data_IF_021884961972
#
_entry.id   IF_021884961972
#
_cell.length_a   1.000
_cell.length_b   1.000
_cell.length_c   1.000
_cell.angle_alpha   90.00
_cell.angle_beta   90.00
_cell.angle_gamma   90.00
#
_symmetry.space_group_name_H-M   'P 1'
#
loop_
_entity.id
_entity.type
_entity.pdbx_description
1 polymer ?
#
# COMPACT_ATOMS: atom_id res chain seq x y z
N UNK A 1 5.45 19.67 -37.20
CA UNK A 1 4.27 19.05 -35.87
C UNK A 1 5.26 18.77 -34.83
N UNK A 2 5.19 19.11 -33.61
CA UNK A 2 5.97 19.22 -32.53
C UNK A 2 5.58 17.82 -32.16
N UNK A 3 6.62 16.72 -32.05
CA UNK A 3 6.41 15.51 -31.04
C UNK A 3 6.29 15.96 -29.71
N UNK A 4 5.13 15.67 -29.18
CA UNK A 4 4.69 15.93 -27.90
C UNK A 4 5.80 15.15 -26.84
N UNK A 5 7.09 15.46 -26.16
CA UNK A 5 8.13 14.89 -25.81
C UNK A 5 8.15 14.80 -23.76
N UNK A 6 6.88 14.04 -23.79
CA UNK A 6 5.88 13.76 -22.61
C UNK A 6 6.89 12.20 -22.17
N UNK A 7 7.41 12.21 -20.91
CA UNK A 7 7.79 11.15 -20.93
C UNK A 7 6.90 9.95 -20.72
N UNK A 8 6.54 9.01 -20.77
CA UNK A 8 5.93 7.76 -20.60
C UNK A 8 6.24 6.97 -19.31
N UNK A 9 5.48 5.47 -18.51
CA UNK A 9 5.76 4.78 -17.63
C UNK A 9 6.06 3.93 -18.95
N UNK A 10 7.26 3.21 -18.53
CA UNK A 10 7.54 1.80 -19.21
C UNK A 10 8.13 0.55 -17.86
N UNK A 11 7.64 -0.89 -18.44
CA UNK A 11 8.18 -1.96 -16.94
C UNK A 11 8.41 -2.91 -17.98
N UNK A 12 9.22 -3.14 -17.48
CA UNK A 12 9.65 -4.30 -18.10
C UNK A 12 9.83 -5.79 -17.07
N UNK A 13 10.09 -6.58 -17.47
CA UNK A 13 10.39 -8.38 -16.46
C UNK A 13 11.54 -8.14 -16.53
N UNK A 14 12.56 -8.15 -15.80
CA UNK A 14 14.37 -8.40 -15.46
C UNK A 14 14.91 -9.05 -14.53
N UNK A 15 15.75 -9.62 -15.10
CA UNK A 15 16.78 -10.75 -14.10
C UNK A 15 18.01 -10.46 -14.41
N UNK A 16 18.85 -11.03 -13.60
CA UNK A 16 20.39 -11.45 -13.03
C UNK A 16 20.56 -12.93 -13.68
N UNK A 17 22.13 -12.74 -14.69
CA UNK A 17 22.31 -14.70 -14.76
C UNK A 17 23.53 -14.24 -14.14
N UNK A 18 24.25 -13.22 -13.49
CA UNK A 18 25.27 -13.24 -12.49
C UNK A 18 25.30 -14.16 -11.51
N UNK A 19 26.35 -15.54 -11.71
CA UNK A 19 26.51 -16.01 -11.08
C UNK A 19 26.62 -15.85 -9.04
N UNK A 20 27.35 -14.81 -9.31
CA UNK A 20 27.50 -14.18 -8.09
C UNK A 20 26.50 -13.51 -7.39
N UNK A 21 25.33 -12.80 -7.73
CA UNK A 21 24.41 -11.50 -8.02
C UNK A 21 23.29 -12.41 -8.43
N UNK A 22 22.32 -13.31 -8.06
CA UNK A 22 21.11 -13.80 -8.62
C UNK A 22 20.20 -12.97 -8.15
N UNK A 23 19.26 -12.46 -9.20
CA UNK A 23 18.21 -11.48 -9.15
C UNK A 23 17.48 -12.15 -9.79
N UNK A 24 16.34 -12.92 -9.02
CA UNK A 24 14.68 -13.59 -9.53
C UNK A 24 14.18 -12.20 -10.10
N UNK A 25 13.16 -12.70 -11.41
CA UNK A 25 12.40 -12.06 -11.86
C UNK A 25 11.80 -11.22 -10.74
N UNK A 26 12.35 -9.34 -11.83
CA UNK A 26 11.52 -8.82 -11.01
C UNK A 26 10.75 -7.70 -12.13
N UNK A 27 9.39 -6.72 -11.57
CA UNK A 27 9.24 -6.02 -12.47
C UNK A 27 10.22 -4.64 -12.60
N UNK A 28 10.57 -3.97 -13.50
CA UNK A 28 11.01 -2.98 -13.15
C UNK A 28 10.66 -1.56 -14.21
N UNK A 29 10.62 -0.42 -13.24
CA UNK A 29 9.62 0.72 -14.06
C UNK A 29 11.05 1.75 -14.39
N UNK A 30 10.77 2.28 -16.07
CA UNK A 30 11.44 3.77 -15.72
C UNK A 30 10.59 4.74 -16.65
N UNK A 31 10.73 6.36 -16.32
CA UNK A 31 10.00 7.36 -17.48
C UNK A 31 11.51 7.10 -18.42
N UNK A 32 10.36 7.55 -19.76
CA UNK A 32 10.94 7.51 -20.75
C UNK A 32 10.32 7.94 -22.25
N UNK A 33 10.62 8.73 -23.21
CA UNK A 33 9.65 9.43 -24.22
C UNK A 33 9.54 8.42 -24.82
N UNK A 34 10.26 6.87 -25.13
CA UNK A 34 10.70 6.21 -26.62
C UNK A 34 10.91 4.84 -25.24
N UNK A 35 11.13 3.80 -26.43
CA UNK A 35 11.54 2.14 -25.82
C UNK A 35 12.69 2.57 -26.17
N UNK A 36 14.01 3.08 -27.10
CA UNK A 36 15.12 2.74 -26.47
C UNK A 36 15.33 3.76 -25.83
N UNK A 37 15.01 4.83 -25.26
CA UNK A 37 15.51 5.33 -23.75
C UNK A 37 15.16 4.73 -22.99
N UNK A 38 14.33 3.96 -22.86
CA UNK A 38 13.86 2.88 -21.38
C UNK A 38 14.18 2.15 -21.50
N UNK A 39 14.55 1.26 -22.91
CA UNK A 39 15.57 0.50 -22.79
C UNK A 39 16.86 0.34 -22.10
N UNK A 40 17.41 1.92 -22.26
CA UNK A 40 18.65 1.95 -22.04
C UNK A 40 19.34 2.57 -20.41
N UNK A 41 17.56 2.95 -20.24
CA UNK A 41 17.48 3.43 -18.64
C UNK A 41 17.11 2.27 -17.29
N UNK A 42 17.11 1.06 -18.04
CA UNK A 42 16.23 0.14 -17.67
C UNK A 42 18.07 -0.45 -17.13
N UNK A 43 18.67 -0.68 -18.49
CA UNK A 43 20.36 -0.87 -18.24
C UNK A 43 20.93 -0.44 -17.19
N UNK A 44 21.08 0.70 -17.68
CA UNK A 44 22.10 1.65 -16.52
C UNK A 44 21.22 1.68 -14.97
N UNK A 45 19.97 1.50 -14.78
CA UNK A 45 19.71 1.58 -13.75
C UNK A 45 20.00 0.04 -12.91
N UNK A 46 19.42 -0.73 -13.11
CA UNK A 46 19.40 -1.93 -12.98
C UNK A 46 21.30 -2.14 -12.97
N UNK A 47 22.28 -1.84 -14.00
CA UNK A 47 23.40 -2.48 -13.41
C UNK A 47 23.82 -1.67 -12.25
N UNK A 48 23.44 0.05 -12.15
CA UNK A 48 23.82 0.25 -10.65
C UNK A 48 23.49 -0.44 -9.43
N UNK A 49 22.33 -0.54 -9.65
CA UNK A 49 21.70 -0.64 -7.89
C UNK A 49 21.85 -2.46 -8.04
N UNK A 50 22.09 -3.57 -8.83
CA UNK A 50 22.44 -5.14 -9.01
C UNK A 50 23.76 -4.78 -8.46
N UNK A 51 24.63 -3.51 -9.17
CA UNK A 51 26.31 -4.08 -9.08
C UNK A 51 26.47 -4.82 -10.20
N UNK A 52 25.97 -5.02 -10.92
CA UNK A 52 26.43 -6.13 -12.17
C UNK A 52 26.55 -5.45 -14.02
N UNK A 53 27.22 -6.31 -14.40
CA UNK A 53 27.55 -5.59 -15.88
C UNK A 53 25.99 -6.04 -16.71
N UNK A 54 25.85 -5.05 -17.56
CA UNK A 54 24.83 -4.98 -18.42
C UNK A 54 25.02 -6.62 -18.87
N UNK A 55 25.71 -7.24 -19.44
CA UNK A 55 26.07 -8.53 -20.05
C UNK A 55 25.41 -9.09 -19.09
N UNK A 56 25.17 -9.14 -18.31
CA UNK A 56 24.17 -10.23 -17.01
C UNK A 56 23.03 -9.91 -16.59
N UNK A 57 22.60 -9.10 -17.95
CA UNK A 57 20.85 -8.18 -17.21
C UNK A 57 20.00 -9.04 -18.89
N UNK A 58 19.00 -9.68 -18.09
CA UNK A 58 18.37 -9.79 -18.93
C UNK A 58 16.57 -9.09 -18.39
N UNK A 59 16.34 -8.82 -19.27
CA UNK A 59 14.84 -8.03 -19.56
C UNK A 59 14.31 -8.53 -20.46
N UNK A 60 12.75 -9.11 -20.95
CA UNK A 60 11.68 -8.96 -21.34
C UNK A 60 10.46 -8.40 -21.36
N UNK A 61 9.36 -8.47 -22.24
CA UNK A 61 8.05 -7.74 -21.99
C UNK A 61 8.34 -6.24 -21.41
N UNK A 62 9.28 -5.52 -22.26
CA UNK A 62 9.52 -4.05 -22.07
C UNK A 62 7.86 -3.13 -22.78
N UNK A 63 7.45 -3.08 -22.10
CA UNK A 63 6.13 -2.35 -22.55
C UNK A 63 5.67 -1.23 -21.96
N UNK A 64 5.20 -0.60 -22.77
CA UNK A 64 4.93 0.90 -22.42
C UNK A 64 3.45 1.06 -21.73
N UNK A 65 3.00 2.46 -21.38
CA UNK A 65 1.97 2.69 -21.05
C UNK A 65 0.63 2.50 -21.60
N UNK A 66 0.74 2.56 -22.84
CA UNK A 66 -0.64 1.79 -23.90
C UNK A 66 -0.71 0.95 -23.98
N UNK A 67 0.31 -0.19 -24.28
CA UNK A 67 0.59 -1.98 -24.14
C UNK A 67 0.36 -2.30 -22.34
N UNK A 68 0.72 -1.45 -21.78
CA UNK A 68 0.50 -2.17 -20.22
C UNK A 68 -1.15 -2.07 -20.42
N UNK A 69 -1.53 -1.09 -20.62
CA UNK A 69 -2.83 -0.52 -20.54
C UNK A 69 -3.90 -1.55 -21.18
N UNK A 70 -3.49 -2.16 -22.15
CA UNK A 70 -4.18 -3.02 -23.22
C UNK A 70 -4.24 -4.16 -22.26
N UNK A 71 -2.68 -4.88 -21.44
CA UNK A 71 -2.72 -5.83 -21.15
C UNK A 71 -4.00 -5.61 -19.72
N UNK A 72 -3.81 -5.07 -18.90
CA UNK A 72 -4.35 -4.59 -17.99
C UNK A 72 -5.78 -4.68 -18.05
N UNK A 73 -6.34 -4.39 -19.29
CA UNK A 73 -8.01 -4.26 -19.53
C UNK A 73 -8.60 -5.62 -19.69
N UNK A 74 -7.36 -6.06 -20.82
CA UNK A 74 -7.60 -7.42 -21.60
C UNK A 74 -8.82 -6.69 -22.91
N UNK A 75 -9.29 -8.15 -23.64
CA UNK A 75 -10.44 -7.60 -24.27
C UNK A 75 -12.00 -7.57 -23.06
N UNK A 76 -12.19 -6.46 -23.17
CA UNK A 76 -13.52 -5.62 -22.43
C UNK A 76 -13.61 -6.56 -21.42
N UNK A 77 -13.53 -6.80 -19.93
CA UNK A 77 -13.79 -7.58 -18.66
C UNK A 77 -13.91 -6.66 -17.72
N UNK A 78 -14.93 -6.28 -17.40
CA UNK A 78 -15.43 -4.99 -15.79
C UNK A 78 -14.92 -3.88 -15.50
N UNK A 79 -15.32 -2.88 -15.01
CA UNK A 79 -14.49 -1.82 -14.65
C UNK A 79 -14.44 -2.55 -12.99
N UNK A 80 -12.97 -2.35 -12.58
CA UNK A 80 -12.83 -2.54 -11.13
C UNK A 80 -11.99 -3.74 -11.59
N UNK A 81 -11.21 -3.93 -12.58
CA UNK A 81 -10.39 -5.09 -12.99
C UNK A 81 -8.62 -4.64 -12.52
N UNK A 82 -7.86 -5.69 -11.56
CA UNK A 82 -6.90 -5.12 -11.02
C UNK A 82 -5.72 -4.65 -12.20
N UNK A 83 -5.03 -3.27 -11.65
CA UNK A 83 -4.13 -2.99 -12.57
C UNK A 83 -2.81 -3.37 -13.32
N UNK A 84 -2.69 -4.07 -12.20
CA UNK A 84 -1.25 -4.69 -12.18
C UNK A 84 -0.65 -6.14 -11.90
N UNK A 85 -0.39 -6.74 -12.92
CA UNK A 85 0.35 -8.26 -12.36
C UNK A 85 1.83 -8.16 -11.87
N UNK A 86 1.64 -8.56 -10.65
CA UNK A 86 2.68 -8.85 -9.57
C UNK A 86 3.61 -10.31 -9.80
N UNK A 87 3.20 -10.94 -10.41
CA UNK A 87 3.71 -11.77 -11.03
C UNK A 87 3.39 -13.60 -11.54
N UNK A 88 3.56 -14.68 -11.29
CA UNK A 88 3.28 -15.48 -12.44
C UNK A 88 3.39 -16.66 -10.68
N UNK A 89 2.26 -17.40 -10.78
CA UNK A 89 1.60 -18.70 -10.27
C UNK A 89 2.18 -19.84 -10.73
N UNK A 90 2.98 -20.93 -10.45
CA UNK A 90 3.25 -22.21 -11.10
C UNK A 90 1.94 -23.04 -10.48
N UNK A 91 1.00 -22.95 -9.43
CA UNK A 91 0.64 -23.46 -9.10
C UNK A 91 -1.21 -23.87 -10.03
N UNK A 92 -1.62 -24.78 -10.18
CA UNK A 92 -3.21 -25.36 -10.60
C UNK A 92 -2.46 -24.55 -12.40
N UNK A 93 -2.21 -25.31 -13.00
CA UNK A 93 -1.90 -24.97 -14.51
C UNK A 93 -1.21 -23.27 -14.89
N UNK A 94 -0.28 -22.50 -14.27
CA UNK A 94 0.15 -21.83 -14.87
C UNK A 94 -0.88 -20.31 -14.89
N UNK A 95 -0.39 -19.18 -13.82
CA UNK A 95 -1.40 -17.89 -14.72
C UNK A 95 -0.55 -16.85 -13.64
N UNK A 96 -1.05 -15.77 -14.15
CA UNK A 96 -0.44 -14.30 -14.09
C UNK A 96 -1.10 -14.30 -12.55
N UNK A 97 -0.48 -13.45 -11.68
CA UNK A 97 -0.73 -12.87 -10.44
C UNK A 97 -1.53 -11.73 -10.26
N UNK A 98 -2.28 -11.03 -10.32
CA UNK A 98 -2.47 -9.33 -10.18
C UNK A 98 -3.40 -8.90 -8.79
N UNK A 99 -2.73 -8.14 -8.68
CA UNK A 99 -2.71 -7.59 -6.99
C UNK A 99 -3.79 -5.83 -7.81
N UNK A 100 -4.97 -5.58 -6.65
CA UNK A 100 -5.68 -3.56 -6.40
C UNK A 100 -4.94 -3.30 -5.85
N UNK A 101 -4.01 -3.65 -4.33
CA UNK A 101 -3.19 -2.89 -4.01
C UNK A 101 -1.74 -2.65 -4.88
N UNK A 102 -1.48 -1.55 -5.65
CA UNK A 102 0.16 -1.71 -5.80
C UNK A 102 1.13 -1.73 -5.66
N UNK A 103 2.11 -2.67 -4.79
CA UNK A 103 3.15 -3.07 -4.48
C UNK A 103 4.20 -2.01 -5.26
N UNK A 104 4.57 -0.79 -5.24
CA UNK A 104 5.10 -0.28 -5.25
C UNK A 104 6.42 -0.53 -5.02
N UNK A 105 6.77 -1.29 -6.54
CA UNK A 105 8.83 -2.06 -6.05
C UNK A 105 9.32 -0.61 -6.17
N UNK A 106 9.95 0.18 -5.30
CA UNK A 106 10.70 0.92 -5.01
C UNK A 106 12.23 0.37 -5.23
N UNK A 107 12.57 0.37 -6.82
CA UNK A 107 14.04 -0.09 -7.15
C UNK A 107 14.89 0.15 -6.05
N UNK A 108 15.27 1.28 -6.27
CA UNK A 108 16.00 2.19 -5.26
C UNK A 108 15.69 2.02 -3.61
N UNK A 109 16.88 1.61 -3.01
CA UNK A 109 16.85 1.41 -1.76
C UNK A 109 16.60 3.01 -0.76
N UNK A 110 17.32 4.05 -1.89
CA UNK A 110 16.91 5.50 -0.98
C UNK A 110 15.35 5.84 -0.87
N UNK A 111 15.19 5.92 -2.07
CA UNK A 111 13.82 6.30 -2.83
C UNK A 111 12.61 5.39 -1.98
N UNK A 112 13.01 3.94 -1.53
CA UNK A 112 12.06 3.16 -0.79
C UNK A 112 12.50 3.70 0.76
N UNK A 113 13.38 3.95 1.25
CA UNK A 113 13.67 4.99 2.61
C UNK A 113 13.23 5.95 3.12
N UNK A 114 12.77 6.71 1.95
CA UNK A 114 12.29 8.16 1.70
C UNK A 114 10.20 7.81 1.52
N UNK A 115 10.09 7.07 1.02
CA UNK A 115 8.70 7.04 0.99
C UNK A 115 7.94 6.02 2.44
N UNK A 116 9.03 5.05 2.50
CA UNK A 116 8.74 4.30 3.74
C UNK A 116 8.25 5.46 4.86
N UNK A 117 9.62 6.43 5.19
CA UNK A 117 9.60 7.22 6.03
C UNK A 117 7.93 8.21 6.07
N UNK A 118 7.86 8.73 4.45
CA UNK A 118 6.45 9.60 4.30
C UNK A 118 5.60 8.90 4.62
N UNK A 119 5.43 7.72 4.39
CA UNK A 119 4.15 6.74 4.58
C UNK A 119 4.27 6.53 6.14
N UNK A 120 4.85 6.38 6.64
CA UNK A 120 4.91 6.32 8.36
C UNK A 120 4.16 7.55 8.88
N UNK A 121 5.05 8.61 8.58
CA UNK A 121 4.23 10.35 8.59
C UNK A 121 3.23 10.47 8.44
N UNK A 122 2.87 10.00 7.28
CA UNK A 122 1.27 9.90 6.90
C UNK A 122 0.19 9.12 7.55
N UNK A 123 0.94 7.55 7.60
CA UNK A 123 0.10 6.86 8.26
C UNK A 123 -0.14 7.25 9.80
N UNK A 124 0.64 7.89 10.99
CA UNK A 124 0.77 8.97 11.93
C UNK A 124 -0.57 9.58 11.87
N UNK A 125 -0.81 10.12 10.38
CA UNK A 125 -2.00 11.10 10.04
C UNK A 125 -2.89 10.86 9.75
N UNK A 126 -3.01 9.12 9.08
CA UNK A 126 -4.36 8.25 8.50
C UNK A 126 -4.88 7.38 9.34
N UNK A 127 -4.07 6.57 10.52
CA UNK A 127 -4.71 6.04 11.92
C UNK A 127 -5.77 7.12 12.41
N UNK A 128 -6.67 7.60 11.76
CA UNK A 128 -8.60 7.69 12.74
C UNK A 128 -8.33 6.54 12.89
N UNK A 129 -7.95 5.48 13.81
CA UNK A 129 -8.20 4.72 14.66
C UNK A 129 -9.44 5.96 15.78
N UNK A 130 -10.67 4.95 14.85
CA UNK A 130 -12.12 4.96 15.61
C UNK A 130 -11.41 4.81 17.45
N UNK A 131 -10.63 5.91 18.06
CA UNK A 131 -10.08 6.09 19.45
C UNK A 131 -11.15 4.75 19.95
N UNK A 132 -10.98 3.92 20.63
CA UNK A 132 -12.05 3.48 21.61
C UNK A 132 -11.97 3.85 22.60
N UNK A 133 -13.64 4.01 22.78
CA UNK A 133 -14.15 4.61 24.02
C UNK A 133 -13.86 3.65 25.62
N UNK A 134 -13.48 4.41 26.39
CA UNK A 134 -13.37 3.70 28.14
C UNK A 134 -13.88 4.45 28.42
N UNK A 135 -14.73 3.34 29.69
CA UNK A 135 -15.39 4.22 30.37
C UNK A 135 -14.70 4.62 31.96
N UNK A 136 -14.33 5.30 32.16
CA UNK A 136 -13.64 5.90 33.29
C UNK A 136 -14.18 5.27 34.34
N UNK A 137 -15.13 4.56 34.66
CA UNK A 137 -15.92 3.91 35.91
C UNK A 137 -15.81 2.31 35.61
N UNK A 138 -16.29 1.56 35.07
CA UNK A 138 -16.12 0.25 34.64
C UNK A 138 -15.07 -0.51 33.89
N UNK A 139 -14.61 0.60 33.13
CA UNK A 139 -13.49 0.41 32.02
C UNK A 139 -13.97 -0.25 30.25
N UNK A 140 -15.09 -0.64 30.34
CA UNK A 140 -15.49 -0.99 29.17
C UNK A 140 -15.67 0.10 28.42
N UNK A 141 -15.38 -0.74 26.65
CA UNK A 141 -15.38 -0.12 25.48
C UNK A 141 -16.40 -0.01 24.73
N UNK A 142 -16.04 0.47 23.37
CA UNK A 142 -17.29 -0.09 22.45
C UNK A 142 -17.06 -1.20 21.83
N UNK A 143 -16.03 -2.31 22.20
CA UNK A 143 -16.50 -3.44 21.45
C UNK A 143 -16.97 -4.08 22.83
N UNK A 144 -16.60 -3.89 24.33
CA UNK A 144 -16.67 -4.67 25.16
C UNK A 144 -17.63 -4.26 26.34
N UNK A 145 -18.43 -4.03 26.30
CA UNK A 145 -19.70 -3.73 27.51
C UNK A 145 -19.60 -4.34 28.51
N UNK A 146 -19.84 -3.85 29.74
CA UNK A 146 -19.88 -4.18 30.76
C UNK A 146 -21.83 -4.98 31.00
N UNK A 147 -21.53 -6.07 31.44
CA UNK A 147 -22.83 -6.96 31.44
C UNK A 147 -23.50 -7.11 33.45
N UNK A 148 -24.75 -7.03 33.44
CA UNK A 148 -25.42 -6.80 34.47
C UNK A 148 -26.07 -8.42 34.74
N UNK A 149 -26.67 -8.43 36.37
CA UNK A 149 -26.75 -9.43 36.15
C UNK A 149 -28.17 -10.46 35.49
N UNK A 150 -28.98 -9.14 35.16
CA UNK A 150 -30.06 -9.79 34.30
C UNK A 150 -29.55 -9.81 32.44
N UNK A 151 -28.40 -10.22 32.25
CA UNK A 151 -27.33 -10.19 30.82
C UNK A 151 -27.43 -8.47 30.20
N UNK A 152 -28.12 -7.89 30.30
CA UNK A 152 -28.02 -6.42 29.72
C UNK A 152 -26.61 -5.46 29.63
N UNK A 153 -26.37 -5.41 28.44
CA UNK A 153 -25.17 -5.17 28.02
C UNK A 153 -25.22 -2.91 28.53
N UNK A 154 -24.50 -2.43 29.08
CA UNK A 154 -24.37 -1.47 29.45
C UNK A 154 -23.93 -0.66 27.87
N UNK A 155 -24.36 1.02 27.98
CA UNK A 155 -24.49 1.27 26.66
C UNK A 155 -23.63 3.16 27.02
N UNK A 156 -23.22 3.86 26.17
CA UNK A 156 -22.64 5.01 26.85
C UNK A 156 -23.89 6.13 26.94
N UNK A 157 -23.87 6.99 27.89
CA UNK A 157 -24.51 7.81 28.70
C UNK A 157 -24.01 9.78 28.39
N UNK A 158 -22.54 9.17 28.39
CA UNK A 158 -21.52 10.45 28.00
C UNK A 158 -20.12 9.72 27.19
N UNK A 159 -19.53 10.75 25.77
CA UNK A 159 -18.12 10.18 26.00
C UNK A 159 -18.05 10.97 24.70
N UNK A 160 -16.51 11.56 25.13
CA UNK A 160 -15.71 12.17 24.53
C UNK A 160 -14.34 10.83 23.51
N UNK A 161 -14.68 11.38 22.15
CA UNK A 161 -14.28 11.06 21.03
C UNK A 161 -12.85 11.04 20.94
N UNK A 162 -12.85 12.44 21.17
CA UNK A 162 -11.65 13.11 21.08
C UNK A 162 -10.49 12.63 21.66
N UNK A 163 -11.03 12.94 23.03
CA UNK A 163 -10.00 12.03 24.48
C UNK A 163 -9.90 10.64 24.65
N UNK A 164 -11.07 10.01 23.91
CA UNK A 164 -11.01 8.49 24.32
C UNK A 164 -11.98 8.14 25.51
N UNK A 165 -12.49 8.79 26.32
CA UNK A 165 -12.94 8.59 27.37
C UNK A 165 -14.72 8.81 27.57
N UNK A 166 -15.30 8.12 28.39
CA UNK A 166 -16.74 7.86 28.44
C UNK A 166 -17.61 7.54 29.78
N UNK A 167 -18.52 8.03 29.97
CA UNK A 167 -19.13 7.34 30.81
C UNK A 167 -20.70 5.92 30.45
N UNK A 168 -20.39 5.11 31.35
CA UNK A 168 -21.65 4.41 30.44
C UNK A 168 -22.75 3.82 31.37
N UNK A 169 -24.04 3.64 30.94
CA UNK A 169 -25.23 3.62 31.93
C UNK A 169 -24.91 2.26 33.04
N UNK A 170 -23.62 1.78 33.39
CA UNK A 170 -23.35 1.08 34.81
C UNK A 170 -22.86 2.27 35.58
N UNK A 171 -21.90 3.16 35.12
CA UNK A 171 -21.68 4.18 36.06
C UNK A 171 -21.20 5.67 35.83
N UNK A 172 -22.57 6.01 35.68
CA UNK A 172 -23.68 7.14 36.25
C UNK A 172 -23.14 7.93 37.11
N UNK A 173 -23.05 7.51 38.33
CA UNK A 173 -22.10 8.32 39.61
C UNK A 173 -20.50 8.73 38.83
N UNK A 174 -20.25 8.80 37.76
CA UNK A 174 -19.21 9.54 37.06
C UNK A 174 -19.61 10.56 35.87
N UNK A 175 -20.76 10.54 35.38
CA UNK A 175 -21.40 11.93 34.72
C UNK A 175 -20.70 13.13 34.58
N UNK A 176 -20.31 13.53 36.26
CA UNK A 176 -20.07 14.73 36.20
C UNK A 176 -18.74 14.67 36.53
N UNK A 177 -17.59 13.99 36.09
CA UNK A 177 -16.47 13.60 36.20
C UNK A 177 -15.19 14.40 35.28
N UNK A 178 -14.38 15.46 36.09
CA UNK A 178 -13.58 16.42 35.39
C UNK A 178 -13.01 15.31 33.98
N UNK A 179 -12.90 14.15 34.02
CA UNK A 179 -11.99 13.47 32.67
C UNK A 179 -13.09 13.24 31.47
N UNK A 180 -14.52 13.68 31.58
CA UNK A 180 -15.01 13.75 30.80
C UNK A 180 -15.85 14.60 30.48
N UNK A 181 -15.57 15.86 30.36
CA UNK A 181 -15.72 17.18 29.79
C UNK A 181 -15.14 17.26 28.68
N UNK A 182 -15.96 18.37 28.00
CA UNK A 182 -15.75 18.52 26.33
C UNK A 182 -14.87 20.06 26.44
N UNK A 183 -13.20 19.79 26.34
CA UNK A 183 -12.00 20.24 26.15
C UNK A 183 -12.16 21.32 25.14
N UNK A 184 -13.12 22.87 25.67
CA UNK A 184 -13.13 23.88 24.92
C UNK A 184 -11.87 24.43 23.79
#
# INVERSE_FOLDING_TARGET
>A
MSKNNQNRLWRAVASSTDPLRLCEEIFAFVDAPDYETAKELLYQRLSLEWGVSRGFIDFYNLDGEEELREQALGALSSPGAPLLEIGWSHQAGGGAIYDNAPLILVASAALRAILTTALHEIGALSVAVEQEATCVGCGCTDSHACVDENRNVCYWLKVNREAGLGVCSSCDFFLNHPLTDDHD
#
